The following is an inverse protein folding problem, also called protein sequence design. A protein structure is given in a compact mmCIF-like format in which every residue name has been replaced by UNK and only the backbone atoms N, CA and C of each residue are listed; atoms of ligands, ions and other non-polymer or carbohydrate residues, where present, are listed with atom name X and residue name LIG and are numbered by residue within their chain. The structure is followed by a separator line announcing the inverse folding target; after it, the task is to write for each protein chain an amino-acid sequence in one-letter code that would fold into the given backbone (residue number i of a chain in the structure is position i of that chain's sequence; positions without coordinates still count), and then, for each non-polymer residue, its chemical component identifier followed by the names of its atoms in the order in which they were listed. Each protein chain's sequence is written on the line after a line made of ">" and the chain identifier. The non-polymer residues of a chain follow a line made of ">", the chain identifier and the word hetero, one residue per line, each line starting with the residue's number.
data_IF_520776489037
#
_entry.id   IF_520776489037
#
_cell.length_a   1.000
_cell.length_b   1.000
_cell.length_c   1.000
_cell.angle_alpha   90.00
_cell.angle_beta   90.00
_cell.angle_gamma   90.00
#
_symmetry.space_group_name_H-M   'P 1'
#
loop_
_entity.id
_entity.type
_entity.pdbx_description
1 polymer ?
#
# COMPACT_ATOMS: atom_id res chain seq x y z
N UNK A 1 -3.86 -33.90 10.32
CA UNK A 1 -4.04 -32.20 10.75
C UNK A 1 -4.37 -31.99 9.04
N UNK A 2 -5.16 -31.21 8.73
CA UNK A 2 -5.93 -30.70 7.31
C UNK A 2 -4.38 -29.71 7.80
N UNK A 3 -4.16 -29.41 6.06
CA UNK A 3 -3.37 -28.21 5.70
C UNK A 3 -3.85 -26.96 6.45
N UNK A 4 -3.13 -26.03 6.96
CA UNK A 4 -3.37 -24.77 7.38
C UNK A 4 -3.57 -24.11 6.19
N UNK A 5 -4.92 -23.77 5.90
CA UNK A 5 -5.28 -23.17 4.24
C UNK A 5 -4.03 -21.75 4.40
N UNK A 6 -3.30 -21.78 3.35
CA UNK A 6 -2.29 -20.55 2.85
C UNK A 6 -3.04 -18.77 3.11
N UNK A 7 -2.93 -18.16 3.70
CA UNK A 7 -3.94 -17.18 3.15
C UNK A 7 -3.25 -16.50 1.67
N UNK A 8 -4.71 -15.85 0.84
CA UNK A 8 -5.24 -15.98 -0.07
C UNK A 8 -5.04 -14.48 -0.55
N UNK A 9 -4.10 -14.05 -1.45
CA UNK A 9 -3.55 -12.82 -1.84
C UNK A 9 -4.48 -11.94 -2.71
N UNK A 10 -5.43 -10.97 -3.45
CA UNK A 10 -5.27 -10.56 -4.69
C UNK A 10 -4.25 -9.68 -4.91
N UNK A 11 -3.76 -9.37 -6.29
CA UNK A 11 -3.17 -7.86 -6.01
C UNK A 11 -3.69 -7.31 -7.41
N UNK A 12 -3.98 -6.10 -7.18
CA UNK A 12 -4.70 -5.37 -7.92
C UNK A 12 -3.10 -3.87 -8.77
N UNK A 13 -3.35 -4.27 -9.57
CA UNK A 13 -1.97 -3.65 -10.52
C UNK A 13 -2.38 -2.42 -11.38
N UNK A 14 -1.68 -1.67 -11.90
CA UNK A 14 -1.68 -1.13 -12.79
C UNK A 14 -0.68 -1.58 -13.94
N UNK A 15 -1.48 -1.61 -15.13
CA UNK A 15 -0.89 -2.51 -16.59
C UNK A 15 0.61 -1.64 -16.60
N UNK A 16 0.73 -0.27 -16.71
CA UNK A 16 1.74 0.82 -17.21
C UNK A 16 2.44 1.10 -16.58
N UNK A 17 2.68 0.27 -14.95
CA UNK A 17 3.30 0.72 -13.34
C UNK A 17 4.84 -0.59 -13.70
N UNK A 18 5.12 0.26 -12.88
CA UNK A 18 6.52 -0.29 -12.27
C UNK A 18 6.46 -2.13 -12.09
N UNK A 19 5.45 -2.09 -11.24
CA UNK A 19 4.74 -3.53 -10.51
C UNK A 19 6.38 -4.08 -9.11
N UNK A 20 6.31 -2.57 -9.06
CA UNK A 20 7.74 -3.27 -7.71
C UNK A 20 7.17 -3.56 -6.63
N UNK A 21 5.71 -3.14 -6.09
CA UNK A 21 5.57 -3.83 -5.32
C UNK A 21 5.07 -5.39 -4.99
N UNK A 22 4.27 -5.49 -6.35
CA UNK A 22 3.68 -6.95 -6.65
C UNK A 22 5.35 -7.63 -6.69
N UNK A 23 6.84 -7.02 -7.14
CA UNK A 23 7.65 -8.01 -7.62
C UNK A 23 8.23 -8.26 -5.89
N UNK A 24 7.96 -7.13 -5.13
CA UNK A 24 9.11 -7.22 -3.58
C UNK A 24 7.53 -7.75 -2.73
N UNK A 25 6.72 -7.84 -3.21
CA UNK A 25 5.63 -8.92 -2.46
C UNK A 25 5.99 -10.78 -3.04
N UNK A 26 5.96 -10.75 -3.77
CA UNK A 26 6.38 -12.07 -4.39
C UNK A 26 7.90 -12.92 -4.21
N UNK A 27 8.73 -11.80 -4.11
CA UNK A 27 9.94 -12.37 -3.74
C UNK A 27 9.67 -12.85 -2.16
N UNK A 28 9.11 -11.82 -1.53
CA UNK A 28 8.89 -11.95 -0.08
C UNK A 28 8.31 -13.38 0.93
N UNK A 29 7.10 -13.87 -0.40
CA UNK A 29 6.23 -15.33 -0.19
C UNK A 29 7.62 -16.12 -0.76
N UNK A 30 8.00 -16.03 -1.43
CA UNK A 30 9.34 -17.07 -2.36
C UNK A 30 10.40 -17.33 -1.42
N UNK A 31 10.72 -16.63 -0.15
CA UNK A 31 11.40 -16.35 0.86
C UNK A 31 11.08 -16.73 2.43
N UNK A 32 9.89 -17.41 1.74
CA UNK A 32 8.86 -17.88 3.52
C UNK A 32 8.87 -16.66 4.19
N UNK A 33 9.07 -15.16 4.40
CA UNK A 33 8.54 -14.15 4.72
C UNK A 33 7.10 -14.26 5.04
N UNK A 34 6.97 -13.62 3.91
CA UNK A 34 5.10 -14.00 3.66
C UNK A 34 4.61 -15.37 3.56
N UNK A 35 3.71 -15.28 4.69
CA UNK A 35 2.90 -16.94 4.78
C UNK A 35 1.74 -16.67 3.88
N UNK A 36 1.79 -16.42 2.59
CA UNK A 36 0.71 -16.85 1.80
C UNK A 36 1.16 -16.96 0.63
N UNK A 37 0.02 -16.96 -0.27
CA UNK A 37 -0.10 -17.11 -1.67
C UNK A 37 -0.65 -16.21 -2.80
N UNK A 38 -0.40 -15.84 -3.49
CA UNK A 38 -0.44 -14.91 -4.10
C UNK A 38 -1.95 -15.62 -5.69
N UNK A 39 -3.62 -15.82 -4.64
CA UNK A 39 -4.01 -16.02 -5.88
C UNK A 39 -4.23 -15.91 -7.39
N UNK A 40 -4.44 -14.45 -7.30
CA UNK A 40 -4.36 -14.02 -8.39
C UNK A 40 -3.75 -12.51 -8.56
N UNK A 41 -3.38 -11.85 -10.06
CA UNK A 41 -3.00 -10.63 -10.40
C UNK A 41 -3.85 -9.96 -10.98
N UNK A 42 -4.51 -8.88 -10.79
CA UNK A 42 -5.77 -8.05 -11.76
C UNK A 42 -5.54 -6.63 -12.04
N UNK A 43 -5.57 -6.12 -13.42
CA UNK A 43 -5.52 -5.26 -14.06
C UNK A 43 -6.64 -4.36 -13.97
N UNK A 44 -6.71 -3.21 -14.43
CA UNK A 44 -7.78 -2.41 -14.56
C UNK A 44 -8.57 -2.38 -15.59
N UNK A 45 -8.29 -3.53 -16.76
CA UNK A 45 -9.36 -4.03 -17.80
C UNK A 45 -9.91 -5.10 -17.45
N UNK A 46 -10.10 -5.96 -16.12
CA UNK A 46 -11.08 -6.94 -15.99
C UNK A 46 -11.98 -6.56 -14.64
N UNK A 47 -12.78 -7.73 -14.83
CA UNK A 47 -14.22 -7.35 -14.20
C UNK A 47 -13.91 -7.72 -12.90
N UNK A 48 -13.93 -7.08 -11.51
CA UNK A 48 -12.95 -7.35 -10.08
C UNK A 48 -13.83 -8.09 -9.39
N UNK A 49 -15.41 -7.66 -9.60
CA UNK A 49 -16.43 -8.85 -8.81
C UNK A 49 -16.00 -9.71 -8.76
N UNK A 50 -16.84 -10.26 -9.80
CA UNK A 50 -16.80 -12.11 -10.23
C UNK A 50 -15.52 -12.76 -9.51
N UNK A 51 -14.43 -12.14 -9.96
CA UNK A 51 -13.10 -12.47 -9.99
C UNK A 51 -12.55 -12.44 -8.49
N UNK A 52 -13.26 -11.54 -7.58
CA UNK A 52 -12.46 -11.52 -6.33
C UNK A 52 -13.74 -12.13 -5.53
N UNK A 53 -14.99 -12.32 -5.98
CA UNK A 53 -16.20 -13.43 -5.33
C UNK A 53 -15.59 -15.11 -5.00
N UNK A 54 -15.27 -15.32 -6.68
CA UNK A 54 -14.80 -16.89 -6.61
C UNK A 54 -13.54 -17.10 -5.94
N UNK A 55 -12.21 -16.03 -5.68
CA UNK A 55 -11.43 -16.43 -5.40
C UNK A 55 -11.77 -16.06 -3.71
N UNK A 56 -12.27 -15.25 -3.12
CA UNK A 56 -12.84 -14.90 -1.36
C UNK A 56 -11.33 -14.85 -1.28
N UNK A 57 -10.59 -13.79 -1.23
CA UNK A 57 -9.11 -13.64 -0.99
C UNK A 57 -9.30 -12.91 0.77
N UNK A 58 -8.16 -13.41 1.47
CA UNK A 58 -7.83 -12.74 2.88
C UNK A 58 -7.65 -11.15 2.57
N UNK A 59 -6.91 -10.99 1.76
CA UNK A 59 -6.14 -9.44 1.46
C UNK A 59 -6.41 -8.87 0.44
N UNK A 60 -6.72 -8.13 -0.31
CA UNK A 60 -6.12 -7.65 -1.81
C UNK A 60 -5.21 -6.41 -1.37
N UNK A 61 -4.66 -6.01 -2.62
CA UNK A 61 -3.46 -5.80 -2.07
C UNK A 61 -3.41 -4.46 -3.52
N UNK A 62 -3.57 -3.35 -3.54
CA UNK A 62 -3.44 -1.70 -4.44
C UNK A 62 -2.38 -2.01 -4.51
N UNK A 63 -1.47 -2.20 -5.42
CA UNK A 63 -0.08 -1.76 -6.29
C UNK A 63 -0.05 -0.86 -7.30
N UNK A 64 -0.17 0.43 -7.11
CA UNK A 64 0.01 1.53 -8.23
C UNK A 64 -1.54 1.16 -8.79
N UNK A 65 -2.57 0.63 -8.26
CA UNK A 65 -3.60 1.19 -8.75
C UNK A 65 -4.66 2.28 -9.02
N UNK A 66 -5.13 2.70 -10.47
CA UNK A 66 -5.47 4.23 -10.85
C UNK A 66 -7.15 3.89 -10.79
N UNK A 67 -7.74 3.07 -10.86
CA UNK A 67 -9.12 3.31 -10.50
C UNK A 67 -9.77 3.02 -9.15
N UNK A 68 -11.25 3.69 -9.33
CA UNK A 68 -11.84 3.35 -7.93
C UNK A 68 -12.48 1.99 -7.82
N UNK A 69 -12.02 1.33 -6.65
CA UNK A 69 -12.46 0.43 -6.73
C UNK A 69 -14.03 0.16 -6.03
N UNK A 70 -15.18 -0.97 -6.36
CA UNK A 70 -16.40 -1.04 -6.34
C UNK A 70 -16.68 -0.64 -4.39
N UNK A 71 -17.91 -0.29 -4.49
CA UNK A 71 -18.44 -0.24 -2.87
C UNK A 71 -18.71 -0.71 -2.53
N UNK A 72 -19.24 -2.28 -2.88
CA UNK A 72 -20.04 -3.55 -2.54
C UNK A 72 -18.19 -4.43 -2.48
N UNK A 73 -17.28 -4.66 -3.10
CA UNK A 73 -15.65 -5.06 -2.63
C UNK A 73 -15.20 -4.28 -1.53
N UNK A 74 -15.27 -3.00 -1.46
CA UNK A 74 -15.04 -2.06 -0.38
C UNK A 74 -15.53 -2.35 0.82
N UNK A 75 -16.87 -2.70 1.17
CA UNK A 75 -17.92 -3.26 2.19
C UNK A 75 -17.42 -4.20 3.04
N UNK A 76 -17.60 -5.27 1.74
CA UNK A 76 -17.66 -6.76 1.76
C UNK A 76 -16.12 -7.13 2.57
N UNK A 77 -14.63 -6.77 1.74
CA UNK A 77 -13.86 -6.35 2.03
C UNK A 77 -12.98 -5.20 3.16
N UNK A 78 -14.21 -4.93 4.19
CA UNK A 78 -13.44 -4.18 5.15
C UNK A 78 -12.66 -4.49 5.98
N UNK A 79 -11.33 -3.75 6.14
CA UNK A 79 -10.06 -3.90 7.10
C UNK A 79 -9.35 -5.40 6.38
N UNK A 80 -9.66 -5.35 4.94
CA UNK A 80 -8.56 -6.18 3.94
C UNK A 80 -8.32 -5.64 2.59
N UNK A 81 -8.41 -4.64 1.96
CA UNK A 81 -8.33 -3.81 1.23
C UNK A 81 -7.10 -2.65 1.75
N UNK A 82 -5.52 -3.29 1.25
CA UNK A 82 -4.52 -2.22 1.65
C UNK A 82 -4.29 -1.55 0.26
N UNK A 83 -3.77 -0.34 0.41
CA UNK A 83 -3.70 1.06 -0.44
C UNK A 83 -2.62 1.52 0.19
N UNK A 84 -1.41 1.71 -0.78
CA UNK A 84 -0.28 2.39 -0.78
C UNK A 84 -0.48 3.48 -1.33
N UNK A 85 -0.35 4.37 0.04
CA UNK A 85 -0.51 6.12 -0.41
C UNK A 85 0.84 6.39 -0.41
N UNK A 86 0.79 7.57 -1.68
CA UNK A 86 1.87 8.53 -1.56
C UNK A 86 2.30 9.62 -1.20
N UNK A 87 1.73 9.62 0.50
CA UNK A 87 1.58 10.78 1.55
C UNK A 87 1.47 9.93 2.77
N UNK A 88 2.24 11.44 4.12
CA UNK A 88 1.67 10.62 5.42
C UNK A 88 0.18 11.01 6.18
N UNK A 89 -0.81 9.94 5.91
CA UNK A 89 -1.81 9.89 6.11
C UNK A 89 -1.92 9.69 7.61
N UNK A 90 -2.41 10.79 7.97
CA UNK A 90 -2.93 11.85 9.91
C UNK A 90 -3.68 10.38 10.92
N UNK A 91 -3.98 9.66 11.83
CA UNK A 91 -4.53 8.86 12.52
C UNK A 91 -6.12 9.41 13.08
N UNK A 92 -5.99 10.60 12.69
CA UNK A 92 -7.39 11.51 13.05
C UNK A 92 -7.59 11.95 11.69
N UNK A 93 -9.00 12.75 11.03
CA UNK A 93 -9.02 12.60 9.92
C UNK A 93 -8.55 14.49 9.64
N UNK A 94 -8.58 15.06 11.03
CA UNK A 94 -8.41 16.56 10.86
C UNK A 94 -6.88 16.72 11.52
N UNK A 95 -5.91 15.55 12.07
CA UNK A 95 -4.86 15.60 12.47
C UNK A 95 -3.65 15.71 11.68
N UNK A 96 -2.49 15.64 12.01
CA UNK A 96 -1.05 15.92 11.48
C UNK A 96 -0.21 15.06 11.80
N UNK A 97 0.24 14.78 11.26
CA UNK A 97 1.83 13.38 11.24
C UNK A 97 3.15 14.50 11.54
N UNK A 98 3.74 14.03 12.48
CA UNK A 98 5.32 14.80 12.23
C UNK A 98 6.11 13.92 11.21
N UNK A 99 6.95 14.52 10.55
CA UNK A 99 8.11 14.03 10.23
C UNK A 99 9.29 13.55 11.51
N UNK A 100 10.68 12.62 11.34
CA UNK A 100 11.27 12.45 11.72
C UNK A 100 12.23 13.58 12.80
N UNK A 101 11.80 14.82 12.11
CA UNK A 101 12.80 16.29 12.38
C UNK A 101 12.09 17.27 13.12
N UNK A 102 10.93 16.86 13.45
CA UNK A 102 9.48 17.66 14.43
C UNK A 102 8.54 17.99 13.04
N UNK A 103 9.31 18.49 11.94
CA UNK A 103 8.23 18.79 10.53
C UNK A 103 7.00 18.31 10.66
N UNK A 104 6.12 19.06 10.23
CA UNK A 104 4.62 18.70 9.87
C UNK A 104 4.77 18.24 8.34
N UNK A 105 4.57 16.69 8.28
CA UNK A 105 4.53 16.38 7.26
C UNK A 105 3.42 16.24 6.18
N UNK A 106 3.21 16.14 4.71
CA UNK A 106 2.32 15.76 3.76
C UNK A 106 1.55 14.70 3.81
N UNK A 107 -0.04 14.85 4.01
CA UNK A 107 -0.70 13.89 3.53
C UNK A 107 -1.12 13.70 2.26
N UNK A 108 -1.01 14.89 1.29
CA UNK A 108 -1.08 14.25 -0.07
C UNK A 108 -2.28 13.83 -0.81
N UNK A 109 -3.11 14.35 0.08
CA UNK A 109 -4.67 13.63 0.01
C UNK A 109 -4.91 14.16 -1.30
N UNK A 110 -5.85 13.17 -2.59
CA UNK A 110 -5.88 12.75 -3.70
C UNK A 110 -4.96 13.50 -4.72
N UNK A 111 -3.55 13.03 -4.37
CA UNK A 111 -2.34 12.77 -5.62
C UNK A 111 -1.82 11.81 -5.41
N UNK A 112 -1.15 11.39 -6.75
CA UNK A 112 -0.67 9.68 -6.48
C UNK A 112 0.35 10.06 -7.87
N UNK A 113 1.20 8.80 -7.59
CA UNK A 113 2.51 9.28 -8.27
C UNK A 113 2.87 10.00 -8.29
N UNK A 114 4.07 10.64 -9.65
CA UNK A 114 5.07 11.77 -9.53
C UNK A 114 3.91 12.96 -9.15
N UNK A 115 2.73 13.07 -9.30
CA UNK A 115 2.33 14.46 -9.04
C UNK A 115 2.57 14.47 -7.44
N UNK A 116 2.45 13.18 -6.36
CA UNK A 116 2.67 13.24 -4.94
C UNK A 116 4.15 13.74 -4.12
N UNK A 117 5.09 13.16 -5.25
CA UNK A 117 6.45 13.33 -5.39
C UNK A 117 7.20 14.60 -5.29
N UNK A 118 6.23 15.23 -6.49
CA UNK A 118 6.83 16.70 -7.00
C UNK A 118 6.20 17.60 -5.63
N UNK A 119 4.80 17.52 -5.21
CA UNK A 119 4.55 18.30 -4.30
C UNK A 119 5.10 18.13 -3.16
N UNK A 120 5.88 17.24 -2.93
CA UNK A 120 6.60 17.23 -1.32
C UNK A 120 8.34 18.52 -2.01
N UNK A 121 8.26 18.08 -2.86
CA UNK A 121 10.10 19.55 -3.50
C UNK A 121 9.54 20.94 -3.58
N UNK A 122 8.33 20.95 -4.15
CA UNK A 122 7.63 22.31 -4.22
C UNK A 122 7.07 22.50 -3.11
N UNK A 123 6.43 21.77 -1.87
CA UNK A 123 6.22 22.49 -0.60
C UNK A 123 7.47 22.90 -0.23
N UNK A 124 8.66 22.17 -0.30
CA UNK A 124 10.28 22.15 0.69
C UNK A 124 10.42 21.35 1.73
N UNK A 125 8.95 20.56 1.46
CA UNK A 125 9.36 19.07 2.85
C UNK A 125 10.63 18.43 3.15
N UNK A 126 11.21 18.63 4.45
CA UNK A 126 12.31 17.54 4.68
C UNK A 126 12.62 16.28 4.73
N UNK A 127 11.24 15.54 4.55
CA UNK A 127 11.00 14.38 4.08
C UNK A 127 10.05 14.32 3.26
N UNK A 128 10.02 13.10 2.73
CA UNK A 128 8.15 12.82 1.84
C UNK A 128 8.48 11.20 2.44
N UNK A 129 7.10 10.96 2.19
CA UNK A 129 6.54 9.44 3.13
C UNK A 129 5.25 9.03 2.22
N UNK A 130 5.62 8.08 2.40
CA UNK A 130 4.14 6.47 2.11
C UNK A 130 4.04 6.71 3.50
N UNK A 131 2.30 5.74 3.45
CA UNK A 131 1.25 4.69 4.33
C UNK A 131 0.63 3.93 3.71
N UNK A 132 0.81 2.87 4.31
CA UNK A 132 -0.59 1.88 3.63
C UNK A 132 -1.18 1.83 5.17
N UNK A 133 -2.78 1.80 4.39
CA UNK A 133 -3.75 1.97 5.12
C UNK A 133 -4.61 0.65 4.50
N UNK A 134 -5.55 0.58 5.48
CA UNK A 134 -6.83 -0.28 4.92
C UNK A 134 -7.56 0.92 4.42
N UNK A 135 -8.50 0.76 3.03
CA UNK A 135 -9.18 1.26 2.05
C UNK A 135 -10.33 1.36 2.51
N UNK A 136 -11.29 2.81 2.71
CA UNK A 136 -12.30 2.73 3.17
C UNK A 136 -13.02 3.62 2.48
N UNK A 137 -14.14 3.85 2.47
CA UNK A 137 -15.33 5.17 2.12
C UNK A 137 -14.40 6.28 2.13
N UNK A 138 -14.06 6.84 2.71
CA UNK A 138 -13.55 8.24 2.93
C UNK A 138 -11.83 8.23 1.98
N UNK A 139 -12.02 8.79 0.65
CA UNK A 139 -10.71 8.87 0.16
C UNK A 139 -9.30 9.47 0.89
N UNK A 140 -8.45 8.36 0.52
CA UNK A 140 -7.42 8.38 1.14
C UNK A 140 -7.04 8.79 2.41
N UNK A 141 -8.07 7.69 2.97
CA UNK A 141 -8.38 8.01 4.44
C UNK A 141 -8.81 6.69 5.29
N UNK A 142 -8.00 5.97 6.10
CA UNK A 142 -8.24 4.54 7.35
C UNK A 142 -7.28 4.18 7.94
N UNK A 143 -7.71 3.42 8.69
CA UNK A 143 -6.68 2.72 9.58
C UNK A 143 -5.22 2.48 9.29
N UNK A 144 -4.13 3.27 9.33
CA UNK A 144 -2.84 2.67 9.17
C UNK A 144 -2.54 1.69 9.41
N UNK A 145 -1.50 0.98 8.81
CA UNK A 145 -1.10 0.01 9.12
C UNK A 145 0.59 -0.02 9.23
N UNK A 146 0.80 1.12 8.15
CA UNK A 146 2.35 1.57 8.49
C UNK A 146 2.65 2.61 7.87
N UNK A 147 3.87 3.22 7.95
CA UNK A 147 4.64 4.65 7.35
C UNK A 147 6.12 4.43 7.66
N UNK A 148 6.50 5.34 6.15
CA UNK A 148 8.02 5.35 5.35
C UNK A 148 8.35 6.80 5.67
N UNK A 149 9.30 7.12 5.89
CA UNK A 149 9.69 8.25 5.76
C UNK A 149 11.74 7.91 4.80
N UNK A 150 11.27 8.87 3.81
CA UNK A 150 12.58 9.16 2.97
C UNK A 150 12.99 10.49 3.31
N UNK A 151 14.32 10.80 4.01
CA UNK A 151 14.88 12.73 3.35
C UNK A 151 15.16 12.97 2.65
N UNK A 152 14.74 14.03 1.86
CA UNK A 152 14.68 14.99 1.22
C UNK A 152 16.15 15.52 0.58
N UNK A 153 17.10 15.37 -0.38
CA UNK A 153 18.27 15.96 -0.17
C UNK A 153 18.36 17.46 -1.40
N UNK A 154 18.65 18.50 -0.96
CA UNK A 154 18.80 19.22 -1.67
C UNK A 154 19.01 19.42 -2.93
N UNK A 155 19.61 18.43 -3.88
CA UNK A 155 19.64 17.74 -5.17
C UNK A 155 18.24 17.25 -5.85
N UNK A 156 17.78 16.83 -5.11
CA UNK A 156 16.50 15.71 -5.23
C UNK A 156 15.83 16.67 -6.70
N UNK A 157 15.60 15.63 -7.93
CA UNK A 157 14.59 16.14 -8.38
C UNK A 157 13.77 14.61 -8.39
N UNK A 158 11.98 14.53 -9.43
CA UNK A 158 10.95 13.82 -8.67
C UNK A 158 11.40 12.41 -8.91
N UNK A 159 12.27 11.81 -9.66
CA UNK A 159 12.68 10.83 -10.04
C UNK A 159 13.82 10.27 -8.91
N UNK A 160 14.86 11.07 -8.63
CA UNK A 160 15.39 10.45 -7.89
C UNK A 160 15.33 10.29 -6.11
N UNK A 161 14.00 11.20 -6.01
CA UNK A 161 13.23 10.91 -4.85
C UNK A 161 12.06 10.08 -4.52
N UNK A 162 11.85 9.68 -5.69
CA UNK A 162 10.53 8.40 -6.26
C UNK A 162 11.33 7.82 -6.16
N UNK A 163 12.59 7.28 -6.71
CA UNK A 163 13.43 5.63 -6.91
C UNK A 163 13.98 5.68 -5.39
N UNK A 164 14.16 6.20 -4.50
CA UNK A 164 14.32 5.97 -3.57
C UNK A 164 13.21 5.86 -2.89
N UNK A 165 11.97 6.60 -2.41
CA UNK A 165 10.70 6.02 -1.37
C UNK A 165 10.54 4.84 -2.11
N UNK A 166 10.49 4.62 -2.97
CA UNK A 166 9.63 3.47 -3.82
C UNK A 166 10.53 2.15 -3.36
N UNK A 167 12.36 2.01 -2.75
CA UNK A 167 12.52 0.84 -2.24
C UNK A 167 11.86 0.81 -0.57
N UNK A 168 11.71 1.93 -0.17
CA UNK A 168 11.43 2.00 1.20
C UNK A 168 9.43 1.68 1.20
N UNK A 169 8.67 2.01 0.07
CA UNK A 169 7.46 1.07 -0.04
C UNK A 169 7.30 -0.22 0.01
N UNK A 170 8.32 -0.76 -1.03
CA UNK A 170 8.18 -1.94 -0.99
C UNK A 170 8.70 -3.01 -0.08
N UNK A 171 9.79 -1.66 1.24
CA UNK A 171 10.23 -2.53 2.16
C UNK A 171 9.08 -2.83 3.06
N UNK A 172 8.26 -1.80 3.28
CA UNK A 172 7.20 -1.51 4.05
C UNK A 172 5.65 -2.16 3.70
N UNK A 173 5.34 -2.47 2.36
CA UNK A 173 4.74 -3.63 2.10
C UNK A 173 4.82 -4.57 2.61
N UNK A 174 5.87 -5.62 2.35
CA UNK A 174 6.69 -6.25 2.56
C UNK A 174 6.07 -6.90 4.14
N UNK A 175 6.53 -5.59 5.08
CA UNK A 175 6.94 -5.82 6.47
C UNK A 175 5.11 -5.47 7.05
N UNK A 176 4.24 -4.88 6.42
CA UNK A 176 2.76 -4.82 6.94
C UNK A 176 2.11 -6.13 6.45
N UNK A 177 2.22 -7.03 5.04
CA UNK A 177 2.18 -8.15 5.06
C UNK A 177 2.72 -9.27 5.97
N UNK A 178 3.57 -9.12 6.16
CA UNK A 178 4.41 -10.53 7.03
C UNK A 178 3.51 -10.01 8.53
N UNK A 179 3.52 -8.78 9.22
CA UNK A 179 2.41 -8.91 9.87
C UNK A 179 1.09 -9.21 10.08
N UNK A 180 0.50 -8.70 8.76
CA UNK A 180 -1.05 -9.56 8.84
C UNK A 180 -0.97 -11.04 8.45
N UNK A 181 -0.26 -11.57 8.18
CA UNK A 181 -0.24 -12.95 7.72
C UNK A 181 0.45 -14.03 8.79
N UNK A 182 1.38 -13.01 9.68
CA UNK A 182 1.85 -14.12 11.29
C UNK A 182 1.20 -13.93 12.02
N UNK A 183 0.59 -12.43 12.08
CA UNK A 183 -0.64 -13.16 13.37
C UNK A 183 -2.19 -13.66 12.80
N UNK A 184 -2.48 -14.17 12.04
CA UNK A 184 -3.31 -15.10 11.75
C UNK A 184 -3.12 -16.57 12.08
N UNK A 185 -1.88 -16.91 11.94
CA UNK A 185 -1.19 -17.89 12.27
C UNK A 185 -1.32 -19.08 13.90
N UNK A 186 -0.93 -17.54 14.28
CA UNK A 186 -1.19 -17.75 15.92
C UNK A 186 -2.43 -18.01 16.84
N UNK A 187 -3.43 -17.85 15.97
CA UNK A 187 -4.91 -18.39 16.23
C UNK A 187 -5.53 -19.44 16.70
N UNK A 188 -5.13 -20.60 17.27
CA UNK A 188 -5.34 -22.00 17.13
C UNK A 188 -5.21 -22.51 18.37
#
# INVERSE_FOLDING_TARGET
>A
MSPSSKIKLVLLVHEGGTQTNLKAIRNAIDQGKIKAEISAVLSENEDLVPIIEKISPDYICLSGWKKIIPDEIVEKYENKILNLHPGLIPDEINGTIENPDGTVALWNKGMYDRKAIANFLDKKATFAGSSIHFLTKNFDFGPVLGRTFEKIKNDDTVESLQARLKKKENELYVKVLDKLTSCQTSGV
#
